data_IF_552579762345
#
_entry.id   IF_552579762345
#
_cell.length_a   1.000
_cell.length_b   1.000
_cell.length_c   1.000
_cell.angle_alpha   90.00
_cell.angle_beta   90.00
_cell.angle_gamma   90.00
#
_symmetry.space_group_name_H-M   'P 1'
#
loop_
_entity.id
_entity.type
_entity.pdbx_description
1 polymer ?
#
# COMPACT_ATOMS: atom_id res chain seq x y z
N UNK A 1 -2.95 9.49 12.84
CA UNK A 1 -2.10 8.21 12.99
C UNK A 1 -2.22 7.91 14.31
N UNK A 2 -1.77 6.15 14.10
CA UNK A 2 -1.86 5.52 15.76
C UNK A 2 -1.22 6.16 16.78
N UNK A 3 0.38 6.44 16.09
CA UNK A 3 1.32 7.03 17.49
C UNK A 3 0.60 8.23 18.22
N UNK A 4 0.20 8.98 17.78
CA UNK A 4 -0.05 10.61 18.00
C UNK A 4 -1.32 10.32 19.38
N UNK A 5 -1.93 9.20 19.16
CA UNK A 5 -2.93 8.94 20.39
C UNK A 5 -2.42 8.40 21.42
N UNK A 6 -1.13 7.81 21.37
CA UNK A 6 -0.70 7.33 22.72
C UNK A 6 -0.61 8.48 23.51
N UNK A 7 -0.63 8.07 24.83
CA UNK A 7 -0.04 9.16 26.05
C UNK A 7 1.21 9.73 25.95
N UNK A 8 1.58 10.78 25.53
CA UNK A 8 3.06 11.19 25.47
C UNK A 8 3.56 11.06 23.81
N UNK A 9 2.85 10.46 22.77
CA UNK A 9 3.26 10.77 21.72
C UNK A 9 3.73 12.05 21.09
N UNK A 10 2.66 13.02 21.16
CA UNK A 10 3.07 14.39 20.91
C UNK A 10 4.04 15.30 21.60
N UNK A 11 4.48 14.72 23.19
CA UNK A 11 6.36 15.24 23.67
C UNK A 11 7.02 14.54 22.91
N UNK A 12 7.17 13.06 22.59
CA UNK A 12 8.53 12.58 21.59
C UNK A 12 8.45 12.95 20.35
N UNK A 13 7.17 13.36 20.02
CA UNK A 13 7.41 13.82 18.43
C UNK A 13 7.78 15.57 18.57
N UNK A 14 7.67 16.19 19.27
CA UNK A 14 8.49 17.72 19.81
C UNK A 14 9.59 17.58 20.15
N UNK A 15 9.89 16.28 20.20
CA UNK A 15 11.18 16.06 21.03
C UNK A 15 11.87 16.24 22.38
N UNK A 16 10.47 16.54 22.89
CA UNK A 16 10.71 16.68 24.92
C UNK A 16 10.57 15.56 25.41
N UNK A 17 10.69 14.11 25.01
CA UNK A 17 10.55 13.30 25.35
C UNK A 17 11.91 12.32 24.45
N UNK A 18 12.33 11.46 25.12
CA UNK A 18 12.98 9.99 24.29
C UNK A 18 11.94 9.13 24.15
N UNK A 19 11.11 8.56 24.68
CA UNK A 19 10.15 7.60 24.61
C UNK A 19 8.97 8.56 24.63
N UNK A 20 7.79 7.31 23.90
CA UNK A 20 6.57 7.41 24.51
C UNK A 20 5.83 6.87 25.84
N UNK A 21 5.89 7.65 26.23
CA UNK A 21 5.12 6.97 27.75
C UNK A 21 3.56 5.78 27.46
N UNK A 22 2.99 5.94 26.70
CA UNK A 22 1.74 4.93 26.76
C UNK A 22 2.31 3.85 25.90
N UNK A 23 3.81 3.75 25.77
CA UNK A 23 3.92 2.44 24.73
C UNK A 23 4.79 1.73 25.57
N UNK A 24 4.76 0.52 26.12
CA UNK A 24 5.26 -0.14 27.27
C UNK A 24 5.72 -1.21 26.99
N UNK A 25 6.85 -2.16 26.95
CA UNK A 25 6.98 -3.04 27.02
C UNK A 25 6.98 -4.21 28.37
N UNK A 26 6.34 -4.41 28.92
CA UNK A 26 5.79 -4.99 30.67
C UNK A 26 6.70 -6.58 30.14
N UNK A 27 6.72 -7.54 29.63
CA UNK A 27 7.86 -8.30 29.69
C UNK A 27 7.99 -8.55 28.12
N UNK A 28 8.81 -9.71 27.86
CA UNK A 28 9.10 -10.08 26.48
C UNK A 28 7.79 -10.51 25.51
N UNK A 29 6.70 -11.13 26.54
CA UNK A 29 5.66 -11.09 25.31
C UNK A 29 4.52 -10.22 25.82
N UNK A 30 4.37 -9.34 26.47
CA UNK A 30 3.77 -8.47 26.77
C UNK A 30 3.71 -6.85 26.49
N UNK A 31 3.11 -6.43 25.33
CA UNK A 31 2.85 -4.73 24.89
C UNK A 31 1.73 -4.73 25.70
N UNK A 32 2.65 -3.28 26.39
CA UNK A 32 0.59 -2.55 26.76
C UNK A 32 0.75 -0.86 26.02
N UNK A 33 -0.23 -0.99 25.60
CA UNK A 33 -0.65 0.26 24.83
C UNK A 33 -1.93 1.19 25.98
N UNK A 34 -1.14 2.47 26.12
CA UNK A 34 -2.27 3.48 26.66
C UNK A 34 -3.08 4.51 26.09
N UNK A 35 -3.60 4.74 25.59
CA UNK A 35 -4.40 5.61 24.68
C UNK A 35 -4.39 7.14 25.49
N UNK A 36 -4.75 8.36 24.65
CA UNK A 36 -5.48 9.42 25.30
C UNK A 36 -6.66 9.39 25.64
N UNK A 37 -7.41 8.97 24.74
CA UNK A 37 -9.05 8.19 24.62
C UNK A 37 -9.02 7.35 23.96
N UNK A 38 -10.40 6.68 23.94
CA UNK A 38 -10.91 5.49 23.62
C UNK A 38 -10.70 5.13 22.28
N UNK A 39 -9.77 4.43 21.72
CA UNK A 39 -9.55 4.39 20.24
C UNK A 39 -9.80 2.69 19.67
N UNK A 40 -11.00 2.61 19.26
CA UNK A 40 -11.59 1.78 18.64
C UNK A 40 -11.27 0.80 17.32
N UNK A 41 -10.27 1.83 16.24
CA UNK A 41 -9.87 1.24 15.23
C UNK A 41 -8.50 0.13 15.72
N UNK A 42 -8.05 0.32 16.85
CA UNK A 42 -6.56 -0.53 16.77
C UNK A 42 -6.30 -2.01 16.56
N UNK A 43 -7.09 -2.71 15.94
CA UNK A 43 -6.69 -4.23 15.82
C UNK A 43 -7.11 -4.01 13.94
N UNK A 44 -7.44 -3.07 13.50
CA UNK A 44 -7.01 -2.23 12.01
C UNK A 44 -5.87 -1.95 12.28
N UNK A 45 -5.49 -0.89 12.49
CA UNK A 45 -4.01 0.01 12.64
C UNK A 45 -2.83 -1.33 12.81
N UNK A 46 -2.86 -2.15 14.15
CA UNK A 46 -1.97 -3.02 14.13
C UNK A 46 -1.61 -3.84 12.94
N UNK A 47 -2.50 -4.43 12.43
CA UNK A 47 -2.64 -5.02 10.62
C UNK A 47 -1.60 -3.93 9.83
N UNK A 48 -1.58 -2.84 9.86
CA UNK A 48 -0.67 -2.09 8.80
C UNK A 48 0.90 -2.31 8.72
N UNK A 49 1.58 -1.83 7.28
CA UNK A 49 3.07 -2.05 7.33
C UNK A 49 3.70 -1.28 8.35
N UNK A 50 3.24 -0.06 8.76
CA UNK A 50 3.75 0.77 9.50
C UNK A 50 4.28 0.42 11.30
N UNK A 51 3.47 -0.50 11.23
CA UNK A 51 3.26 -0.70 12.63
C UNK A 51 3.72 -2.29 12.98
N UNK A 52 4.52 -3.14 11.64
CA UNK A 52 5.71 -4.32 11.74
C UNK A 52 6.54 -3.99 12.81
N UNK A 53 7.24 -5.00 13.03
CA UNK A 53 7.94 -5.34 14.56
C UNK A 53 9.28 -5.37 13.44
N UNK A 54 10.85 -4.73 14.13
CA UNK A 54 11.80 -4.85 13.37
C UNK A 54 12.81 -5.39 14.83
N UNK A 55 13.56 -5.99 14.27
CA UNK A 55 14.69 -6.17 15.15
C UNK A 55 15.93 -4.61 15.12
N UNK A 56 15.75 -4.30 16.34
CA UNK A 56 16.17 -3.39 16.78
C UNK A 56 17.92 -3.04 16.40
N UNK A 57 18.64 -4.53 16.50
CA UNK A 57 20.13 -4.64 16.58
C UNK A 57 20.12 -4.47 14.61
N UNK A 58 19.37 -5.12 14.26
CA UNK A 58 19.87 -5.18 12.39
C UNK A 58 19.52 -3.52 12.01
N UNK A 59 18.76 -2.78 13.04
CA UNK A 59 18.35 -1.47 12.30
C UNK A 59 19.58 -0.09 12.74
N UNK A 60 19.88 -0.77 13.99
CA UNK A 60 21.12 0.01 14.64
C UNK A 60 22.37 -0.47 13.93
N UNK A 61 22.66 -1.73 13.30
CA UNK A 61 24.11 -2.43 12.36
C UNK A 61 24.51 -1.16 11.73
N UNK A 62 25.58 -0.64 11.35
CA UNK A 62 25.78 0.41 10.21
C UNK A 62 26.56 -0.76 8.86
N UNK A 63 26.33 -1.62 8.74
CA UNK A 63 26.86 -2.28 7.81
C UNK A 63 25.93 -2.36 6.25
N UNK A 64 25.03 -2.47 6.53
CA UNK A 64 23.97 -1.88 5.33
C UNK A 64 23.05 -1.35 5.38
N UNK A 65 22.21 -0.25 4.83
CA UNK A 65 20.77 0.77 4.75
C UNK A 65 19.55 -0.48 5.19
N UNK A 66 19.31 -1.35 6.43
CA UNK A 66 17.92 -1.88 7.05
C UNK A 66 17.20 -1.87 5.51
N UNK A 67 16.99 -0.97 4.81
CA UNK A 67 16.10 -0.80 3.70
C UNK A 67 16.65 -2.04 2.41
N UNK A 68 17.59 -2.31 2.45
CA UNK A 68 18.49 -3.09 1.54
C UNK A 68 18.84 -4.17 1.69
N UNK A 69 18.86 -4.95 3.21
CA UNK A 69 18.97 -5.84 3.58
C UNK A 69 17.53 -6.13 5.12
N UNK A 70 16.53 -5.95 4.77
CA UNK A 70 15.73 -6.37 5.52
C UNK A 70 15.70 -7.28 6.50
N UNK A 71 15.29 -7.31 7.59
CA UNK A 71 15.19 -8.55 8.87
C UNK A 71 13.64 -8.71 8.98
N UNK A 72 12.41 -9.49 9.29
CA UNK A 72 11.52 -9.58 9.04
C UNK A 72 10.95 -10.81 9.99
N UNK A 73 9.57 -11.26 10.26
CA UNK A 73 9.28 -12.34 11.09
C UNK A 73 8.14 -12.75 9.65
N UNK A 74 7.97 -12.54 8.95
CA UNK A 74 6.92 -12.50 8.04
C UNK A 74 7.25 -14.19 7.71
N UNK A 75 6.21 -14.81 6.72
CA UNK A 75 6.14 -16.34 6.31
C UNK A 75 7.12 -16.10 4.72
N UNK A 76 7.82 -15.15 4.31
CA UNK A 76 9.13 -15.20 3.34
C UNK A 76 10.10 -14.31 4.09
N UNK A 77 11.00 -14.88 3.77
CA UNK A 77 12.75 -14.05 4.15
C UNK A 77 13.24 -13.40 2.52
N UNK A 78 13.49 -11.95 2.92
CA UNK A 78 14.52 -11.56 2.12
C UNK A 78 15.47 -12.10 1.93
N UNK A 79 15.92 -12.54 0.36
CA UNK A 79 17.26 -13.05 -0.32
C UNK A 79 17.74 -12.24 -0.66
N UNK A 80 17.65 -11.42 -1.59
CA UNK A 80 18.08 -10.49 -2.30
C UNK A 80 17.50 -9.08 -2.84
N UNK A 81 17.84 -8.26 -3.55
CA UNK A 81 17.13 -6.86 -4.28
C UNK A 81 18.17 -6.76 -5.11
N UNK A 82 18.07 -6.69 -6.94
CA UNK A 82 18.82 -6.83 -7.70
C UNK A 82 17.66 -5.36 -8.32
N UNK A 83 18.51 -4.61 -8.23
CA UNK A 83 17.89 -2.71 -8.35
C UNK A 83 17.30 -2.94 -9.80
N UNK A 84 16.00 -2.27 -9.99
CA UNK A 84 15.71 -2.25 -11.58
C UNK A 84 15.73 -3.55 -11.96
N UNK A 85 15.54 -5.06 -11.75
CA UNK A 85 15.44 -5.80 -12.24
C UNK A 85 14.45 -6.93 -11.07
N UNK A 86 14.86 -7.17 -9.78
CA UNK A 86 14.01 -8.28 -9.24
C UNK A 86 14.13 -8.29 -7.41
N UNK A 87 13.20 -8.63 -6.68
CA UNK A 87 13.76 -8.53 -5.31
C UNK A 87 12.94 -10.24 -4.99
N UNK A 88 14.10 -10.55 -4.70
CA UNK A 88 13.68 -12.59 -4.30
C UNK A 88 13.86 -12.70 -3.08
N UNK A 89 12.67 -13.54 -2.82
CA UNK A 89 12.10 -13.86 -1.24
C UNK A 89 12.07 -15.72 -1.30
N UNK A 90 12.85 -16.00 0.02
CA UNK A 90 12.38 -17.55 0.27
C UNK A 90 11.31 -17.82 1.10
N UNK A 91 10.85 -19.09 1.31
CA UNK A 91 10.12 -19.67 2.14
C UNK A 91 10.65 -19.26 3.81
N UNK A 92 10.15 -18.86 5.00
CA UNK A 92 10.88 -18.60 6.10
C UNK A 92 9.68 -20.27 6.71
N UNK A 93 11.28 -21.15 6.82
CA UNK A 93 10.90 -22.43 7.48
C UNK A 93 10.54 -22.26 9.14
N UNK A 94 10.40 -21.10 9.43
CA UNK A 94 10.53 -20.80 11.13
C UNK A 94 9.44 -19.87 11.19
N UNK A 95 8.47 -19.75 10.38
CA UNK A 95 7.33 -19.08 10.56
C UNK A 95 6.23 -19.02 11.48
N UNK A 96 6.00 -18.40 12.59
CA UNK A 96 4.86 -18.90 13.70
C UNK A 96 3.73 -19.69 13.60
N UNK A 97 2.97 -19.38 12.30
CA UNK A 97 1.74 -19.68 11.65
C UNK A 97 2.36 -21.69 11.07
N UNK A 98 2.99 -21.45 10.02
CA UNK A 98 3.29 -22.72 9.21
C UNK A 98 3.96 -22.28 8.39
N UNK A 99 5.23 -23.03 7.75
CA UNK A 99 5.66 -22.94 6.61
C UNK A 99 5.03 -22.94 5.18
N UNK A 100 5.02 -21.50 4.51
CA UNK A 100 4.24 -21.62 3.53
C UNK A 100 4.43 -22.81 2.51
N UNK A 101 3.38 -22.69 1.68
CA UNK A 101 3.63 -23.93 0.86
C UNK A 101 4.07 -23.46 -0.68
N UNK A 102 4.53 -21.97 -0.99
CA UNK A 102 5.51 -21.52 -1.99
C UNK A 102 6.75 -21.63 -1.19
N UNK A 103 8.11 -21.90 -2.21
CA UNK A 103 9.36 -22.36 -1.73
C UNK A 103 10.07 -20.81 -1.71
N UNK A 104 10.21 -19.86 -3.06
CA UNK A 104 10.04 -18.96 -3.33
C UNK A 104 9.07 -17.54 -3.89
N UNK A 105 9.11 -16.84 -3.83
CA UNK A 105 8.84 -15.28 -4.25
C UNK A 105 9.75 -14.59 -5.19
N UNK A 106 9.66 -14.57 -6.45
CA UNK A 106 10.31 -13.47 -7.31
C UNK A 106 9.51 -12.12 -7.45
N UNK A 107 9.47 -10.98 -7.22
CA UNK A 107 8.59 -9.82 -7.57
C UNK A 107 9.50 -9.07 -8.38
N UNK A 108 9.42 -9.42 -10.01
CA UNK A 108 9.74 -8.82 -11.09
C UNK A 108 9.24 -6.93 -11.15
N UNK A 109 10.74 -6.63 -11.49
CA UNK A 109 10.61 -4.99 -11.58
C UNK A 109 10.63 -4.46 -13.11
N UNK A 110 9.78 -3.99 -13.34
CA UNK A 110 9.34 -3.77 -14.60
C UNK A 110 9.72 -1.68 -14.97
N UNK A 111 10.99 -1.39 -15.34
CA UNK A 111 11.41 0.15 -15.23
C UNK A 111 10.69 1.01 -16.09
N UNK A 112 10.10 2.07 -15.82
CA UNK A 112 9.25 2.56 -16.75
C UNK A 112 7.44 1.78 -16.69
N UNK A 113 7.62 1.09 -15.88
CA UNK A 113 6.09 0.18 -15.32
C UNK A 113 5.02 -0.18 -16.70
N UNK A 114 5.81 0.18 -18.24
CA UNK A 114 4.21 -0.27 -19.00
C UNK A 114 3.77 -2.00 -18.96
N UNK A 115 2.29 -1.50 -18.69
CA UNK A 115 1.36 -2.41 -18.05
C UNK A 115 1.40 -3.77 -19.34
N UNK A 116 1.67 -3.03 -20.36
CA UNK A 116 1.83 -3.90 -21.90
C UNK A 116 2.61 -5.06 -21.55
N UNK A 117 3.86 -4.85 -21.40
CA UNK A 117 5.37 -5.32 -21.37
C UNK A 117 4.74 -6.04 -20.27
N UNK A 118 4.27 -5.63 -19.03
CA UNK A 118 4.17 -6.74 -17.69
C UNK A 118 2.76 -8.20 -18.19
N UNK A 119 2.09 -7.21 -18.80
CA UNK A 119 0.92 -8.53 -19.55
C UNK A 119 1.91 -9.27 -20.16
N UNK A 120 2.32 -8.98 -21.13
CA UNK A 120 2.87 -9.76 -22.38
C UNK A 120 4.15 -10.95 -21.86
N UNK A 121 4.84 -10.52 -20.57
CA UNK A 121 5.45 -11.42 -19.70
C UNK A 121 3.95 -12.40 -19.49
N UNK A 122 3.36 -11.71 -18.43
CA UNK A 122 2.27 -12.99 -18.60
C UNK A 122 1.73 -14.30 -19.34
N UNK A 123 1.55 -13.44 -20.33
CA UNK A 123 1.15 -14.16 -21.40
C UNK A 123 1.93 -15.09 -21.86
N UNK A 124 3.41 -15.20 -21.78
CA UNK A 124 4.25 -15.92 -21.73
C UNK A 124 4.72 -16.90 -20.78
N UNK A 125 3.84 -16.91 -19.65
CA UNK A 125 4.21 -17.57 -18.37
C UNK A 125 5.30 -17.56 -17.69
N UNK A 126 5.89 -16.21 -17.90
CA UNK A 126 7.09 -15.60 -16.86
C UNK A 126 6.60 -14.74 -15.68
N UNK A 127 5.05 -15.13 -15.41
CA UNK A 127 4.38 -14.41 -14.08
C UNK A 127 3.70 -15.18 -13.94
N UNK A 128 3.06 -15.16 -12.87
CA UNK A 128 1.72 -15.92 -12.05
C UNK A 128 0.83 -15.15 -11.88
N UNK A 129 1.03 -13.70 -11.69
CA UNK A 129 -0.07 -11.78 -11.96
C UNK A 129 0.20 -10.92 -12.89
N UNK A 130 -0.77 -10.89 -13.54
CA UNK A 130 -0.51 -9.42 -14.03
C UNK A 130 -1.96 -8.22 -13.99
N UNK A 131 -1.37 -7.04 -13.99
CA UNK A 131 -2.86 -5.84 -14.32
C UNK A 131 -3.06 -6.11 -15.40
N UNK A 132 -4.18 -5.80 -15.92
CA UNK A 132 -4.96 -5.91 -17.71
C UNK A 132 -4.55 -4.39 -17.99
N UNK A 133 -3.97 -4.46 -19.16
CA UNK A 133 -3.49 -3.09 -19.34
C UNK A 133 -4.76 -2.61 -20.10
N UNK A 134 -4.60 -1.21 -20.25
CA UNK A 134 -5.89 -0.44 -20.99
C UNK A 134 -5.81 -0.64 -22.68
N UNK A 135 -6.20 -1.50 -23.11
CA UNK A 135 -6.07 -1.89 -24.28
C UNK A 135 -7.70 -2.04 -25.35
N UNK A 136 -8.06 -2.09 -26.62
CA UNK A 136 -9.12 -1.62 -26.74
C UNK A 136 -9.64 -3.52 -26.89
N UNK A 137 -9.07 -4.47 -26.83
CA UNK A 137 -9.55 -5.67 -26.59
C UNK A 137 -9.33 -6.34 -25.29
N UNK A 138 -9.51 -5.69 -24.43
CA UNK A 138 -9.83 -5.66 -22.53
C UNK A 138 -11.09 -6.60 -22.66
N UNK A 139 -12.14 -7.21 -23.31
CA UNK A 139 -13.29 -7.35 -23.41
C UNK A 139 -12.96 -9.29 -23.64
N UNK A 140 -12.19 -9.01 -24.80
CA UNK A 140 -11.73 -10.20 -25.07
C UNK A 140 -11.27 -10.88 -24.34
N UNK A 141 -9.78 -10.22 -23.53
CA UNK A 141 -9.73 -10.78 -22.56
C UNK A 141 -10.21 -11.47 -21.18
N UNK A 142 -10.82 -10.78 -20.86
CA UNK A 142 -12.05 -10.72 -19.79
C UNK A 142 -12.88 -11.95 -19.80
N UNK A 143 -13.10 -12.34 -21.15
CA UNK A 143 -13.50 -13.36 -21.61
C UNK A 143 -12.80 -14.95 -22.38
N UNK A 144 -11.52 -14.33 -21.51
CA UNK A 144 -10.93 -15.14 -22.71
C UNK A 144 -10.84 -17.13 -21.02
N UNK A 145 -11.78 -18.20 -21.56
CA UNK A 145 -11.45 -19.34 -20.46
C UNK A 145 -9.89 -19.75 -20.13
N UNK A 146 -8.85 -19.31 -21.14
CA UNK A 146 -7.66 -19.54 -20.58
C UNK A 146 -6.99 -18.19 -18.95
N UNK A 147 -7.90 -17.73 -18.85
CA UNK A 147 -7.39 -16.60 -17.79
C UNK A 147 -8.47 -16.32 -16.83
N UNK A 148 -8.62 -16.27 -15.69
CA UNK A 148 -9.62 -16.19 -14.13
C UNK A 148 -8.97 -15.02 -13.94
N UNK A 149 -10.15 -14.03 -14.65
CA UNK A 149 -10.18 -11.84 -14.57
C UNK A 149 -10.55 -12.07 -13.21
N UNK A 150 -10.50 -11.38 -12.24
CA UNK A 150 -10.85 -10.85 -10.77
C UNK A 150 -10.77 -9.36 -10.94
N UNK A 151 -11.97 -8.91 -10.11
CA UNK A 151 -12.22 -7.50 -9.87
C UNK A 151 -12.23 -7.47 -8.36
N UNK A 152 -11.02 -6.65 -8.30
CA UNK A 152 -10.81 -5.94 -6.97
C UNK A 152 -11.31 -4.64 -6.27
N UNK A 153 -12.39 -4.83 -5.78
CA UNK A 153 -12.77 -3.33 -4.81
C UNK A 153 -11.31 -2.71 -4.64
N UNK A 154 -11.39 -1.27 -4.81
CA UNK A 154 -10.31 -0.84 -4.19
C UNK A 154 -10.91 0.63 -3.10
N UNK A 155 -10.51 0.55 -1.77
CA UNK A 155 -10.96 1.82 -0.51
C UNK A 155 -9.94 2.86 -1.17
N UNK A 156 -10.42 2.97 -1.96
CA UNK A 156 -9.71 4.10 -2.58
C UNK A 156 -10.47 5.37 -4.19
N UNK A 157 -9.99 6.57 -3.26
CA UNK A 157 -10.58 7.40 -4.49
C UNK A 157 -9.57 8.34 -5.33
N UNK A 158 -9.70 8.22 -6.81
CA UNK A 158 -8.56 9.10 -7.27
C UNK A 158 -9.56 10.49 -7.62
N UNK A 159 -8.60 11.22 -6.95
CA UNK A 159 -9.15 12.74 -7.29
C UNK A 159 -7.87 13.87 -7.66
N UNK A 160 -7.77 15.27 -8.04
CA UNK A 160 -6.78 15.60 -8.40
C UNK A 160 -6.65 16.62 -7.33
N UNK A 161 -5.25 16.79 -6.65
CA UNK A 161 -4.68 17.43 -6.07
C UNK A 161 -4.85 18.60 -6.11
N UNK A 162 -5.72 19.95 -5.99
CA UNK A 162 -5.45 21.35 -6.22
C UNK A 162 -4.70 21.95 -4.81
N UNK A 163 -3.58 22.18 -5.65
CA UNK A 163 -2.76 23.57 -4.37
C UNK A 163 -3.86 25.07 -4.44
N UNK A 164 -4.03 25.29 -3.17
CA UNK A 164 -4.75 26.71 -3.26
C UNK A 164 -4.19 27.74 -2.07
N UNK A 165 -2.73 27.58 -2.54
CA UNK A 165 -1.62 28.69 -1.54
C UNK A 165 -1.73 29.97 -2.34
N UNK A 166 -1.28 29.52 -3.88
CA UNK A 166 -0.97 30.43 -4.89
C UNK A 166 -1.60 30.34 -6.30
N UNK A 167 -1.41 31.15 -7.14
CA UNK A 167 -1.60 31.43 -8.67
C UNK A 167 -3.39 31.07 -8.57
N UNK A 168 -3.78 30.55 -9.88
CA UNK A 168 -5.21 31.02 -10.17
C UNK A 168 -5.64 29.58 -9.40
N UNK A 169 -5.30 28.62 -8.92
CA UNK A 169 -6.29 27.81 -8.12
C UNK A 169 -6.41 28.24 -6.59
N UNK A 170 -5.73 29.35 -6.00
CA UNK A 170 -6.35 30.08 -4.35
C UNK A 170 -7.61 30.61 -5.01
N UNK A 171 -7.79 31.17 -5.93
CA UNK A 171 -9.58 31.61 -6.22
C UNK A 171 -10.50 29.78 -6.09
N UNK A 172 -11.63 29.96 -5.51
CA UNK A 172 -12.14 28.85 -5.19
C UNK A 172 -13.25 28.87 -6.29
N UNK A 173 -13.15 30.08 -7.05
CA UNK A 173 -14.26 29.99 -8.26
C UNK A 173 -13.63 29.35 -9.67
N UNK A 174 -12.53 29.65 -9.82
CA UNK A 174 -11.33 28.82 -10.65
C UNK A 174 -11.69 27.32 -10.68
N UNK A 175 -11.26 26.39 -9.13
CA UNK A 175 -11.59 25.15 -8.58
C UNK A 175 -12.87 25.09 -8.98
N UNK A 176 -14.17 25.29 -8.96
CA UNK A 176 -15.33 24.96 -9.04
C UNK A 176 -15.48 24.95 -10.63
N UNK A 177 -14.71 25.83 -11.04
CA UNK A 177 -15.25 25.76 -12.83
C UNK A 177 -14.29 24.76 -13.29
N UNK A 178 -13.03 23.90 -12.95
CA UNK A 178 -12.27 22.87 -13.40
C UNK A 178 -12.99 21.88 -12.57
N UNK A 179 -14.08 22.08 -11.61
CA UNK A 179 -14.56 20.70 -11.15
C UNK A 179 -15.77 20.54 -12.38
N UNK A 180 -16.49 21.12 -12.46
CA UNK A 180 -17.80 21.47 -13.52
C UNK A 180 -17.60 21.00 -14.92
N UNK A 181 -16.58 21.48 -15.39
CA UNK A 181 -15.91 21.21 -16.99
C UNK A 181 -15.27 19.33 -17.11
N UNK A 182 -15.23 18.61 -16.10
CA UNK A 182 -14.79 17.53 -16.16
C UNK A 182 -16.01 16.55 -16.50
N UNK A 183 -16.02 15.97 -17.47
CA UNK A 183 -17.31 14.91 -17.56
C UNK A 183 -17.02 13.60 -16.81
N UNK A 184 -17.37 13.58 -15.59
CA UNK A 184 -16.61 12.26 -15.21
C UNK A 184 -17.26 10.83 -15.25
N UNK A 185 -18.81 10.79 -15.47
CA UNK A 185 -19.58 9.86 -15.85
C UNK A 185 -18.69 9.04 -17.78
N UNK A 186 -18.39 10.27 -18.65
CA UNK A 186 -17.57 9.86 -19.73
C UNK A 186 -16.51 9.13 -19.34
N UNK A 187 -15.70 10.45 -18.55
CA UNK A 187 -14.34 9.66 -18.50
C UNK A 187 -14.47 8.18 -17.85
N UNK A 188 -15.15 7.84 -16.69
CA UNK A 188 -15.39 6.30 -16.62
C UNK A 188 -15.27 5.56 -17.51
N UNK A 189 -16.65 5.95 -18.44
CA UNK A 189 -16.48 5.30 -19.21
C UNK A 189 -15.91 5.05 -20.64
N UNK A 190 -15.44 6.02 -21.22
CA UNK A 190 -14.47 5.94 -22.35
C UNK A 190 -13.14 6.08 -22.26
N UNK A 191 -12.80 6.66 -20.76
CA UNK A 191 -10.98 6.30 -20.81
C UNK A 191 -10.72 5.21 -19.84
N UNK A 192 -11.49 4.93 -18.91
CA UNK A 192 -11.37 4.09 -17.72
C UNK A 192 -11.80 2.86 -18.68
N UNK A 193 -12.85 2.62 -18.76
CA UNK A 193 -13.89 1.27 -19.78
C UNK A 193 -14.38 0.32 -18.73
N UNK A 194 -15.49 1.71 -17.93
CA UNK A 194 -15.92 0.97 -16.66
C UNK A 194 -15.23 0.26 -15.78
N UNK A 195 -13.83 0.40 -15.74
CA UNK A 195 -13.05 -0.22 -14.44
C UNK A 195 -13.62 0.48 -13.21
N UNK A 196 -13.49 1.38 -13.58
CA UNK A 196 -13.78 2.22 -12.31
C UNK A 196 -15.14 2.50 -11.96
N UNK A 197 -15.88 3.09 -10.39
CA UNK A 197 -16.79 3.47 -10.45
C UNK A 197 -17.00 4.95 -10.22
N UNK A 198 -17.92 6.14 -10.31
CA UNK A 198 -18.09 7.36 -10.49
C UNK A 198 -17.74 7.72 -8.94
N UNK A 199 -16.72 8.64 -8.94
CA UNK A 199 -16.58 8.99 -7.20
C UNK A 199 -17.64 10.26 -6.88
N UNK A 200 -18.39 10.27 -6.30
CA UNK A 200 -19.67 11.10 -5.34
C UNK A 200 -18.88 11.70 -4.43
N UNK A 201 -17.78 11.50 -3.50
CA UNK A 201 -17.07 12.38 -2.13
C UNK A 201 -15.65 11.45 -2.30
N UNK A 202 -15.10 12.25 -1.09
CA UNK A 202 -13.90 11.62 -0.87
C UNK A 202 -13.76 10.63 -0.65
N UNK A 203 -14.54 10.08 0.50
CA UNK A 203 -14.32 8.93 1.16
C UNK A 203 -15.20 7.92 0.22
N UNK A 204 -14.44 7.04 0.06
CA UNK A 204 -14.95 5.75 -1.11
C UNK A 204 -16.69 5.06 -0.56
N UNK A 205 -17.34 5.33 -1.16
CA UNK A 205 -18.62 4.37 -1.11
C UNK A 205 -18.24 2.78 -0.29
N UNK A 206 -18.99 2.71 1.03
CA UNK A 206 -19.11 1.26 1.94
C UNK A 206 -17.79 1.59 2.85
N UNK A 207 -16.91 2.82 3.19
CA UNK A 207 -16.40 3.05 3.72
C UNK A 207 -17.12 3.97 5.09
N UNK A 208 -16.86 3.23 6.41
CA UNK A 208 -17.53 3.91 7.73
C UNK A 208 -16.63 5.51 7.50
N UNK A 209 -17.00 6.50 7.81
CA UNK A 209 -16.27 7.50 8.23
C UNK A 209 -16.32 7.91 9.59
#
# INVERSE_FOLDING_TARGET
SLFVRLKGAQAFLDGQASQIAGLKAIDKYTLRLEFSQPYAPLMRQLCTVWLKVVPKEEVERERAPFGRSPVGTGAFRFVDWEPGKAINLKANEKYFESRPYLDRITYRIFPRGSLILIFDEFKKGNLEDSKIPEVAQRTQLLNNPCYKSVRKSLFATLFWWMDSRDGPLSDPRVRRAIHLAIDRSHFVKVVRQNRFDEAHSLIPEGMFA
#
